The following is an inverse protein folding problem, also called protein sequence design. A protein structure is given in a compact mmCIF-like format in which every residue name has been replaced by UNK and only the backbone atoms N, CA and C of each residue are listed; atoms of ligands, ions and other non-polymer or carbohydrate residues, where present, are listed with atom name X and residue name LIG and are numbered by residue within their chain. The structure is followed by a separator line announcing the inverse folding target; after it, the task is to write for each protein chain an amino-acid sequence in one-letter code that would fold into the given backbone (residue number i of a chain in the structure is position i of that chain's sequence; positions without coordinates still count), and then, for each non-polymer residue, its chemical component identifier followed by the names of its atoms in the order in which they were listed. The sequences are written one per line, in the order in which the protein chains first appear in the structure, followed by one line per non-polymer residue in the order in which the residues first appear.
data_IF_202402386172
#
_entry.id   IF_202402386172
#
_cell.length_a   1.000
_cell.length_b   1.000
_cell.length_c   1.000
_cell.angle_alpha   90.00
_cell.angle_beta   90.00
_cell.angle_gamma   90.00
#
_symmetry.space_group_name_H-M   'P 1'
#
loop_
_entity.id
_entity.type
_entity.pdbx_description
1 polymer ?
#
# COMPACT_ATOMS: atom_id res chain seq x y z
N UNK A 1 0.18 -37.99 -83.97
CA UNK A 1 0.18 -36.96 -84.82
C UNK A 1 -0.37 -35.38 -84.52
N UNK A 2 0.71 -34.09 -84.87
CA UNK A 2 0.17 -33.01 -84.88
C UNK A 2 0.33 -31.99 -83.11
N UNK A 3 1.09 -31.56 -82.62
CA UNK A 3 1.58 -30.49 -81.85
C UNK A 3 0.87 -29.89 -82.29
N UNK A 4 -0.30 -28.75 -81.41
CA UNK A 4 -0.12 -27.44 -81.36
C UNK A 4 -0.21 -26.30 -80.05
N UNK A 5 0.55 -25.96 -79.72
CA UNK A 5 1.00 -24.32 -79.66
C UNK A 5 -0.41 -23.45 -79.12
N UNK A 6 -0.45 -22.78 -78.57
CA UNK A 6 0.02 -21.59 -77.40
C UNK A 6 -1.19 -20.90 -77.02
N UNK A 7 -0.86 -20.31 -75.77
CA UNK A 7 -1.24 -18.75 -75.59
C UNK A 7 -1.36 -18.17 -74.43
N UNK A 8 -0.74 -17.36 -74.38
CA UNK A 8 -0.23 -16.47 -72.75
C UNK A 8 -1.50 -15.86 -71.98
N UNK A 9 -1.72 -15.88 -70.83
CA UNK A 9 -2.49 -14.73 -70.61
C UNK A 9 -1.46 -14.07 -68.87
N UNK A 10 -1.60 -12.93 -68.98
CA UNK A 10 -0.64 -12.06 -67.46
C UNK A 10 -1.54 -11.87 -66.74
N UNK A 11 -1.64 -12.00 -65.72
CA UNK A 11 -2.15 -11.94 -64.32
C UNK A 11 -1.19 -10.69 -63.48
N UNK A 12 -1.36 -9.32 -63.47
CA UNK A 12 -0.67 -8.56 -62.82
C UNK A 12 -1.41 -8.91 -61.40
N UNK A 13 -0.50 -9.17 -60.27
CA UNK A 13 -0.86 -9.36 -59.07
C UNK A 13 -0.42 -8.00 -57.77
N UNK A 14 -1.12 -7.74 -57.75
CA UNK A 14 -0.82 -6.22 -56.50
C UNK A 14 0.68 -5.90 -55.58
N UNK A 15 0.64 -5.23 -55.78
CA UNK A 15 2.15 -3.99 -55.16
C UNK A 15 1.11 -3.88 -53.72
N UNK A 16 1.76 -5.07 -52.81
CA UNK A 16 1.24 -5.10 -51.19
C UNK A 16 2.10 -4.53 -50.70
N UNK A 17 2.08 -3.48 -50.00
CA UNK A 17 3.08 -2.75 -48.90
C UNK A 17 3.77 -3.82 -48.25
N UNK A 18 5.50 -3.72 -48.26
CA UNK A 18 5.88 -4.03 -47.36
C UNK A 18 6.19 -2.79 -45.83
N UNK A 19 5.34 -3.15 -44.94
CA UNK A 19 5.10 -2.54 -44.07
C UNK A 19 6.38 -2.31 -43.53
N UNK A 20 7.51 -2.22 -43.26
CA UNK A 20 8.39 -1.84 -42.36
C UNK A 20 7.69 -1.47 -40.80
N UNK A 21 7.22 -2.34 -40.17
CA UNK A 21 6.67 -1.84 -38.68
C UNK A 21 8.46 -2.10 -38.21
N UNK A 22 9.12 -1.49 -37.77
CA UNK A 22 9.63 -1.24 -36.80
C UNK A 22 9.49 -1.60 -35.54
N UNK A 23 9.55 -2.73 -35.39
CA UNK A 23 9.25 -3.31 -33.83
C UNK A 23 9.83 -2.30 -32.55
N UNK A 24 8.86 -1.33 -32.26
CA UNK A 24 8.51 -0.50 -31.13
C UNK A 24 8.93 -1.36 -29.53
N UNK A 25 9.64 -1.69 -29.27
CA UNK A 25 10.54 -2.23 -28.03
C UNK A 25 8.97 -1.76 -27.33
N UNK A 26 8.25 -2.85 -27.02
CA UNK A 26 7.30 -2.36 -25.63
C UNK A 26 8.32 -2.28 -24.47
N UNK A 27 8.94 -0.77 -24.23
CA UNK A 27 9.39 -0.44 -22.61
C UNK A 27 8.13 -0.80 -21.44
N UNK A 28 7.19 -1.30 -21.65
CA UNK A 28 6.20 -2.19 -20.69
C UNK A 28 6.36 -3.33 -20.35
N UNK A 29 6.55 -3.14 -19.09
CA UNK A 29 6.69 -4.36 -18.03
C UNK A 29 7.77 -5.10 -17.64
N UNK A 30 8.94 -4.04 -17.71
CA UNK A 30 9.96 -4.56 -16.57
C UNK A 30 10.10 -4.26 -15.47
N UNK A 31 9.01 -3.55 -14.82
CA UNK A 31 8.51 -3.30 -13.66
C UNK A 31 7.50 -4.32 -13.13
N UNK A 32 6.79 -5.13 -13.82
CA UNK A 32 5.72 -5.89 -13.22
C UNK A 32 6.39 -7.03 -12.79
N UNK A 33 7.56 -7.64 -13.39
CA UNK A 33 8.51 -8.70 -12.99
C UNK A 33 8.94 -8.76 -11.75
N UNK A 34 8.91 -7.36 -11.45
CA UNK A 34 10.04 -6.88 -9.66
C UNK A 34 9.64 -7.10 -8.42
N UNK A 35 9.83 -8.33 -7.71
CA UNK A 35 9.69 -8.12 -6.39
C UNK A 35 9.86 -7.37 -5.41
N UNK A 36 8.88 -7.32 -4.43
CA UNK A 36 9.10 -6.48 -3.15
C UNK A 36 10.16 -7.93 -2.26
N UNK A 37 11.13 -7.35 -2.05
CA UNK A 37 12.33 -7.93 -1.18
C UNK A 37 13.30 -6.87 -0.59
N UNK A 38 14.24 -7.52 0.74
CA UNK A 38 14.72 -6.92 1.54
C UNK A 38 14.58 -5.54 2.30
N UNK A 39 14.75 -4.76 2.92
CA UNK A 39 13.98 -3.93 3.70
C UNK A 39 14.03 -2.13 2.92
N UNK A 40 13.01 -1.62 3.72
CA UNK A 40 12.14 -0.62 2.82
C UNK A 40 11.98 -0.12 4.25
N UNK A 41 12.18 1.49 4.37
CA UNK A 41 11.87 2.59 4.97
C UNK A 41 10.74 3.25 4.26
N UNK A 42 9.64 3.61 5.30
CA UNK A 42 8.67 4.26 4.96
C UNK A 42 9.17 5.94 5.34
N UNK A 43 8.97 6.47 3.49
CA UNK A 43 9.29 7.96 3.24
C UNK A 43 8.43 8.62 3.48
N UNK A 44 7.26 8.60 3.63
CA UNK A 44 5.67 9.34 3.26
C UNK A 44 4.40 8.50 3.42
N UNK A 45 3.53 8.76 3.81
CA UNK A 45 2.06 8.27 3.85
C UNK A 45 1.10 9.29 4.60
N UNK A 46 -0.08 8.82 4.13
CA UNK A 46 -1.10 9.30 4.68
C UNK A 46 -2.01 8.34 5.43
N UNK A 47 -2.97 8.42 6.32
CA UNK A 47 -3.85 7.27 6.53
C UNK A 47 -5.46 8.13 7.19
N UNK A 48 -6.61 8.24 6.27
CA UNK A 48 -7.05 9.27 6.80
C UNK A 48 -8.73 7.98 7.03
N UNK A 49 -9.33 8.09 8.23
CA UNK A 49 -10.16 6.93 8.83
C UNK A 49 -11.72 7.68 9.42
N UNK A 50 -12.55 6.45 9.49
CA UNK A 50 -13.73 7.33 10.34
C UNK A 50 -14.26 6.27 10.90
N UNK A 51 -14.54 6.75 12.43
CA UNK A 51 -14.98 5.89 13.29
C UNK A 51 -16.52 5.22 12.66
N UNK A 52 -16.81 4.19 12.74
CA UNK A 52 -18.32 3.44 12.26
C UNK A 52 -18.95 2.85 13.64
N UNK A 53 -18.34 2.75 14.29
CA UNK A 53 -19.32 2.08 16.11
C UNK A 53 -20.09 2.82 16.18
N UNK A 54 -20.88 1.64 17.09
CA UNK A 54 -21.85 1.60 18.22
C UNK A 54 -22.06 1.60 19.37
N UNK A 55 -20.19 0.55 19.44
CA UNK A 55 -19.80 0.09 20.54
C UNK A 55 -19.03 1.72 21.21
N UNK A 56 -19.28 1.50 22.69
CA UNK A 56 -18.32 3.05 22.77
C UNK A 56 -16.82 2.00 23.82
N UNK A 57 -16.70 0.64 23.77
CA UNK A 57 -15.79 -0.19 24.47
C UNK A 57 -14.97 -0.66 23.12
N UNK A 58 -15.29 -0.89 22.11
CA UNK A 58 -14.90 -1.46 20.58
C UNK A 58 -15.11 -0.82 19.53
N UNK A 59 -14.62 0.08 18.84
CA UNK A 59 -14.23 1.22 17.89
C UNK A 59 -13.55 0.31 17.02
N UNK A 60 -14.06 0.53 15.57
CA UNK A 60 -14.02 0.22 14.10
C UNK A 60 -13.78 1.68 13.96
N UNK A 61 -12.29 1.30 12.55
CA UNK A 61 -12.37 2.71 11.46
C UNK A 61 -12.35 1.97 10.69
N UNK A 62 -13.15 2.70 9.28
CA UNK A 62 -13.02 2.35 7.86
C UNK A 62 -12.56 3.69 7.17
N UNK A 63 -11.10 3.38 6.20
CA UNK A 63 -10.40 4.54 5.22
C UNK A 63 -9.71 4.06 4.13
N UNK A 64 -9.02 4.67 3.93
CA UNK A 64 -8.08 4.59 3.26
C UNK A 64 -6.62 5.12 3.71
N UNK A 65 -5.49 4.32 2.95
CA UNK A 65 -4.00 4.76 3.20
C UNK A 65 -3.45 5.00 1.94
N UNK A 66 -2.05 5.49 1.98
CA UNK A 66 -1.20 5.93 0.78
C UNK A 66 0.16 5.91 1.67
N UNK A 67 1.12 4.63 0.94
CA UNK A 67 2.54 5.04 2.25
C UNK A 67 3.67 4.35 0.91
N UNK A 68 4.39 5.37 0.81
CA UNK A 68 5.63 5.35 0.00
C UNK A 68 6.73 4.63 0.62
N UNK A 69 7.30 3.69 0.20
CA UNK A 69 8.54 2.85 0.77
C UNK A 69 9.63 3.21 -0.43
N UNK A 70 10.92 3.10 0.79
CA UNK A 70 12.23 2.90 -0.43
C UNK A 70 13.09 2.31 0.02
N UNK A 71 13.24 1.59 -0.61
CA UNK A 71 14.51 0.53 -0.43
C UNK A 71 15.65 0.66 0.46
N UNK A 72 15.68 0.32 1.16
CA UNK A 72 17.17 0.87 2.27
C UNK A 72 18.83 0.57 1.45
N UNK A 73 19.19 -0.28 1.03
CA UNK A 73 20.04 -0.74 0.55
C UNK A 73 19.93 -0.32 -1.37
N UNK A 74 19.28 -0.21 -1.43
CA UNK A 74 18.92 0.28 -3.29
C UNK A 74 20.27 0.38 -3.77
N UNK A 75 21.48 1.30 -3.22
CA UNK A 75 22.56 1.73 -3.89
C UNK A 75 23.74 0.71 -3.65
N UNK A 76 23.54 0.16 -2.91
CA UNK A 76 24.84 -0.85 -2.50
C UNK A 76 24.58 -2.31 -3.25
N UNK A 77 23.04 -2.45 -3.66
CA UNK A 77 22.87 -3.59 -4.37
C UNK A 77 23.55 -3.75 -5.89
N UNK A 78 24.00 -4.93 -5.99
CA UNK A 78 24.64 -5.24 -7.36
C UNK A 78 23.64 -5.03 -8.52
N UNK A 79 24.06 -4.82 -9.64
CA UNK A 79 23.27 -4.61 -10.52
C UNK A 79 21.93 -5.58 -11.04
N UNK A 80 22.81 -6.83 -10.78
CA UNK A 80 21.84 -7.77 -11.09
C UNK A 80 20.33 -7.84 -10.11
N UNK A 81 21.02 -8.02 -8.62
CA UNK A 81 19.78 -7.70 -7.64
C UNK A 81 18.90 -6.52 -8.63
N UNK A 82 19.15 -5.28 -8.66
CA UNK A 82 18.57 -4.18 -8.93
C UNK A 82 17.49 -4.37 -10.00
N UNK A 83 17.84 -5.64 -10.98
CA UNK A 83 16.79 -5.48 -11.88
C UNK A 83 15.98 -6.21 -11.75
N UNK A 84 16.12 -7.00 -10.32
CA UNK A 84 14.59 -8.00 -9.85
C UNK A 84 13.95 -7.30 -8.43
N UNK A 85 15.18 -6.52 -7.71
CA UNK A 85 13.88 -6.19 -6.73
C UNK A 85 13.50 -4.19 -7.10
N UNK A 86 12.40 -4.09 -6.38
CA UNK A 86 11.61 -2.64 -6.48
C UNK A 86 12.60 -1.85 -5.68
N UNK A 87 12.90 -0.75 -6.44
CA UNK A 87 13.57 0.22 -5.84
C UNK A 87 12.70 1.40 -4.53
N UNK A 88 11.34 1.24 -5.24
CA UNK A 88 10.30 2.25 -4.24
C UNK A 88 8.81 1.62 -4.93
N UNK A 89 8.26 1.45 -3.31
CA UNK A 89 6.71 0.43 -3.35
C UNK A 89 5.83 1.86 -3.13
N UNK A 90 4.55 2.11 -3.53
CA UNK A 90 3.75 2.75 -3.56
C UNK A 90 2.65 1.92 -2.63
N UNK A 91 2.38 1.54 -1.79
CA UNK A 91 1.24 0.87 -1.24
C UNK A 91 -0.01 1.87 -1.08
N UNK A 92 -1.56 1.80 -2.01
CA UNK A 92 -2.66 2.42 -2.09
C UNK A 92 -3.30 1.75 -1.00
N UNK A 93 -4.94 1.83 -0.78
CA UNK A 93 -5.83 1.03 -0.74
C UNK A 93 -6.64 1.56 0.68
N UNK A 94 -7.72 0.41 0.56
CA UNK A 94 -8.34 0.82 2.15
C UNK A 94 -7.96 -0.24 3.25
N UNK A 95 -8.56 0.63 4.21
CA UNK A 95 -8.14 -0.47 6.08
C UNK A 95 -9.27 -0.50 6.63
N UNK A 96 -9.23 -1.29 7.28
CA UNK A 96 -9.89 -1.66 8.66
C UNK A 96 -9.16 -1.25 10.07
N UNK A 97 -9.67 -0.66 11.05
CA UNK A 97 -8.69 -0.25 12.36
C UNK A 97 -9.74 -1.19 13.33
N UNK A 98 -9.08 -1.50 14.29
CA UNK A 98 -10.29 -1.91 15.22
C UNK A 98 -9.33 -1.08 16.75
N UNK A 99 -10.12 -0.88 17.94
CA UNK A 99 -9.43 -0.38 19.14
C UNK A 99 -10.55 -0.89 19.82
N UNK A 100 -10.02 -1.52 20.76
CA UNK A 100 -10.86 -2.42 21.98
C UNK A 100 -10.09 -1.86 23.29
N UNK A 101 -11.19 -1.06 24.14
CA UNK A 101 -10.65 -0.29 24.79
C UNK A 101 -11.19 -1.32 26.15
N UNK A 102 -11.79 -2.14 26.11
CA UNK A 102 -12.49 -2.95 27.34
C UNK A 102 -11.32 -3.16 28.62
N UNK A 103 -10.51 -2.89 28.21
CA UNK A 103 -9.43 -3.49 28.99
C UNK A 103 -8.54 -2.35 29.74
N UNK A 104 -8.58 -1.26 29.33
CA UNK A 104 -7.72 -0.27 29.20
C UNK A 104 -7.00 0.05 30.37
N UNK A 105 -8.15 -0.11 31.73
CA UNK A 105 -7.03 -0.09 33.53
C UNK A 105 -6.57 -1.12 33.89
N UNK A 106 -6.24 -2.39 32.76
CA UNK A 106 -5.34 -3.07 33.29
C UNK A 106 -4.76 -4.16 32.42
N UNK A 107 -4.51 -3.94 31.27
CA UNK A 107 -3.92 -4.10 29.98
C UNK A 107 -3.64 -3.28 28.48
N UNK A 108 -4.35 -2.25 28.75
CA UNK A 108 -4.33 -1.35 27.84
C UNK A 108 -5.32 -1.82 26.55
N UNK A 109 -5.47 -0.51 25.71
CA UNK A 109 -6.03 -1.02 24.89
C UNK A 109 -5.79 -2.09 23.66
N UNK A 110 -6.04 -2.74 23.13
CA UNK A 110 -5.77 -3.70 21.91
C UNK A 110 -6.39 -3.00 20.54
N UNK A 111 -5.13 -2.78 19.80
CA UNK A 111 -5.33 -1.56 18.26
C UNK A 111 -4.75 -3.29 17.46
N UNK A 112 -5.34 -2.94 16.44
CA UNK A 112 -5.03 -3.62 15.10
C UNK A 112 -5.53 -3.13 13.96
N UNK A 113 -5.16 -3.63 12.97
CA UNK A 113 -5.38 -2.94 11.10
C UNK A 113 -5.36 -3.85 10.32
N UNK A 114 -6.01 -4.38 9.50
CA UNK A 114 -6.17 -5.05 7.89
C UNK A 114 -6.41 -3.89 7.05
N UNK A 115 -5.39 -4.11 6.23
CA UNK A 115 -5.26 -2.97 5.10
C UNK A 115 -5.76 -3.92 4.16
N UNK A 116 -6.06 -3.51 2.91
CA UNK A 116 -6.21 -4.37 1.65
C UNK A 116 -5.42 -2.94 0.50
N UNK A 117 -4.90 -3.46 -0.49
CA UNK A 117 -4.27 -2.32 -1.59
C UNK A 117 -5.20 -2.19 -2.71
N UNK A 118 -5.65 -1.35 -3.61
CA UNK A 118 -6.55 -0.92 -4.18
C UNK A 118 -7.44 -1.75 -5.41
N UNK A 119 -6.36 -2.83 -5.75
CA UNK A 119 -6.62 -3.90 -6.45
C UNK A 119 -7.45 -5.24 -5.48
N UNK A 120 -7.53 -4.74 -4.39
CA UNK A 120 -8.33 -6.40 -3.89
C UNK A 120 -6.93 -7.41 -3.59
N UNK A 121 -5.50 -7.56 -4.34
CA UNK A 121 -5.15 -8.60 -4.77
C UNK A 121 -4.54 -9.31 -3.35
N UNK A 122 -4.05 -7.62 -2.38
CA UNK A 122 -3.56 -8.02 -1.29
C UNK A 122 -4.15 -7.87 0.43
N UNK A 123 -3.74 -8.80 1.38
CA UNK A 123 -4.27 -8.51 2.42
C UNK A 123 -2.82 -7.99 3.42
N UNK A 124 -2.83 -6.99 3.56
CA UNK A 124 -1.40 -6.57 4.95
C UNK A 124 -2.48 -6.24 6.18
N UNK A 125 -1.30 -6.99 7.58
CA UNK A 125 -2.34 -7.70 8.97
C UNK A 125 -1.08 -6.71 9.73
N UNK A 126 -1.59 -5.82 10.62
CA UNK A 126 -1.02 -5.76 11.65
C UNK A 126 -1.48 -6.60 12.87
N UNK A 127 -0.59 -6.60 14.00
CA UNK A 127 -1.15 -7.14 15.23
C UNK A 127 -0.12 -6.68 16.27
N UNK A 128 -0.89 -6.39 18.05
CA UNK A 128 -0.55 -5.30 18.72
C UNK A 128 0.04 -3.79 18.44
N UNK A 129 -0.42 -3.38 17.72
CA UNK A 129 -0.12 -1.70 17.70
C UNK A 129 -0.35 -0.94 18.49
N UNK A 130 0.44 -0.06 18.61
CA UNK A 130 0.74 0.90 19.77
C UNK A 130 0.19 2.23 19.88
N UNK A 131 -0.70 2.39 20.73
CA UNK A 131 -1.36 3.39 20.28
C UNK A 131 -1.23 4.47 21.39
N UNK A 132 -0.97 6.04 21.46
CA UNK A 132 -0.45 6.83 22.37
C UNK A 132 -0.89 8.23 22.30
N UNK A 133 -1.83 8.83 23.34
CA UNK A 133 -1.62 10.18 23.42
C UNK A 133 -0.92 11.07 23.42
N UNK A 134 -0.84 11.77 22.92
CA UNK A 134 0.30 13.01 22.59
C UNK A 134 -0.36 13.95 23.49
N UNK A 135 -1.69 14.60 23.19
CA UNK A 135 -2.61 15.65 23.79
C UNK A 135 -4.02 15.26 23.42
N UNK A 136 -4.98 15.39 24.82
CA UNK A 136 -6.45 15.23 24.83
C UNK A 136 -6.36 13.17 25.71
N UNK A 137 -7.60 12.96 25.42
CA UNK A 137 -7.81 11.79 25.43
C UNK A 137 -9.04 11.11 24.85
N UNK A 138 -9.00 9.41 24.45
CA UNK A 138 -9.68 8.71 23.68
C UNK A 138 -11.38 9.30 23.67
N UNK A 139 -11.82 9.96 24.87
CA UNK A 139 -12.93 10.32 25.43
C UNK A 139 -13.66 11.78 25.19
N UNK A 140 -12.15 12.95 24.70
CA UNK A 140 -12.55 13.81 24.73
C UNK A 140 -12.85 14.62 26.05
N UNK A 141 -12.35 14.04 27.12
CA UNK A 141 -12.29 14.50 28.52
C UNK A 141 -12.15 16.22 28.64
N UNK A 142 -11.07 16.30 27.84
CA UNK A 142 -10.76 18.10 27.66
C UNK A 142 -11.60 18.82 27.09
N UNK A 143 -12.24 18.15 26.54
CA UNK A 143 -13.10 19.05 25.23
C UNK A 143 -12.30 19.31 23.84
N UNK A 144 -11.14 18.90 23.69
CA UNK A 144 -10.39 19.45 22.39
C UNK A 144 -10.02 18.15 22.03
N UNK A 145 -9.86 17.65 20.52
CA UNK A 145 -9.65 16.29 19.91
C UNK A 145 -7.86 16.28 20.09
N UNK A 146 -7.80 14.54 19.79
CA UNK A 146 -6.44 14.13 20.74
C UNK A 146 -5.77 13.77 19.77
N UNK A 147 -4.74 14.38 19.99
CA UNK A 147 -3.69 14.32 19.23
C UNK A 147 -2.63 12.78 19.56
N UNK A 148 -2.40 11.92 18.61
CA UNK A 148 -1.41 10.99 19.08
C UNK A 148 -0.22 10.34 18.25
N UNK A 149 0.45 9.63 18.48
CA UNK A 149 1.76 8.83 17.88
C UNK A 149 0.75 7.06 17.97
N UNK A 150 0.88 6.61 16.82
CA UNK A 150 0.73 5.10 16.40
C UNK A 150 1.80 4.40 15.81
N UNK A 151 2.24 3.29 16.33
CA UNK A 151 3.12 2.16 15.86
C UNK A 151 2.36 0.99 15.24
N UNK A 152 2.30 0.91 14.34
CA UNK A 152 0.78 -0.09 13.17
C UNK A 152 2.39 -1.05 13.31
N UNK A 153 2.18 -2.24 13.69
CA UNK A 153 3.35 -3.26 13.81
C UNK A 153 2.62 -4.49 12.72
N UNK A 154 3.09 -4.31 11.65
CA UNK A 154 3.17 -5.13 10.30
C UNK A 154 3.53 -6.74 11.08
N UNK A 155 2.46 -8.12 10.53
CA UNK A 155 3.01 -9.04 11.21
C UNK A 155 2.60 -9.81 9.77
N UNK A 156 2.44 -9.51 8.73
CA UNK A 156 2.25 -10.40 7.35
C UNK A 156 1.55 -9.51 6.41
N UNK A 157 1.89 -10.19 4.93
CA UNK A 157 0.73 -10.49 4.16
C UNK A 157 0.65 -11.01 2.73
N UNK A 158 -0.24 -11.04 1.98
CA UNK A 158 -0.50 -12.17 0.75
C UNK A 158 0.24 -11.16 -0.43
N UNK A 159 -0.47 -11.92 -1.27
CA UNK A 159 -0.52 -11.32 -3.06
C UNK A 159 0.89 -10.79 -3.15
N UNK A 160 1.37 -9.52 -3.82
CA UNK A 160 2.46 -9.18 -4.35
C UNK A 160 3.41 -9.04 -2.62
N UNK A 161 2.94 -8.67 -1.56
CA UNK A 161 3.71 -8.56 -0.68
C UNK A 161 3.74 -9.67 0.04
N UNK A 162 3.63 -10.72 -0.02
CA UNK A 162 3.92 -12.14 0.62
C UNK A 162 5.07 -11.96 1.05
N UNK A 163 5.96 -11.78 1.00
CA UNK A 163 7.58 -11.49 1.61
C UNK A 163 7.55 -10.59 2.18
N UNK A 164 6.55 -10.19 3.61
CA UNK A 164 6.49 -9.19 3.95
C UNK A 164 6.78 -10.03 5.71
N UNK A 165 7.50 -9.90 6.33
CA UNK A 165 7.77 -10.93 7.53
C UNK A 165 8.10 -9.89 8.89
N UNK A 166 8.21 -8.57 8.57
CA UNK A 166 8.22 -7.47 9.95
C UNK A 166 8.24 -6.44 9.79
N UNK A 167 7.89 -5.26 10.53
CA UNK A 167 7.95 -4.11 10.36
C UNK A 167 6.89 -3.56 11.20
N UNK A 168 7.17 -2.04 11.42
CA UNK A 168 6.60 -1.05 12.23
C UNK A 168 6.49 0.73 11.30
N UNK A 169 5.16 0.74 11.45
CA UNK A 169 4.86 2.47 10.53
C UNK A 169 4.41 2.81 11.80
N UNK A 170 5.26 3.83 12.00
CA UNK A 170 5.28 5.61 12.68
C UNK A 170 4.40 6.48 12.14
N UNK A 171 2.91 6.36 13.03
CA UNK A 171 1.92 7.92 12.40
C UNK A 171 1.63 8.58 13.32
N UNK A 172 1.42 9.64 12.86
CA UNK A 172 0.95 10.98 13.63
C UNK A 172 -0.43 11.55 13.53
N UNK A 173 -0.87 12.20 14.39
CA UNK A 173 -1.75 13.00 13.84
C UNK A 173 -2.93 13.27 15.11
N UNK A 174 -4.03 13.45 14.19
CA UNK A 174 -5.42 13.91 14.76
C UNK A 174 -6.72 13.07 15.04
N UNK A 175 -6.86 12.46 16.08
CA UNK A 175 -7.98 11.90 16.37
C UNK A 175 -9.58 13.02 16.93
N UNK A 176 -10.24 13.21 15.97
CA UNK A 176 -11.34 14.28 15.73
C UNK A 176 -12.78 13.56 17.06
N UNK A 177 -12.48 12.97 18.15
CA UNK A 177 -13.13 12.32 18.79
C UNK A 177 -14.30 13.34 19.80
N UNK A 178 -14.28 14.09 19.49
CA UNK A 178 -14.96 15.27 20.11
C UNK A 178 -16.44 15.34 19.88
N UNK A 179 -16.96 14.99 20.32
CA UNK A 179 -19.03 15.18 19.99
C UNK A 179 -18.81 16.57 19.36
N UNK A 180 -19.84 17.07 18.34
CA UNK A 180 -20.83 18.43 18.11
C UNK A 180 -19.30 19.15 17.34
N UNK A 181 -17.57 18.35 16.80
CA UNK A 181 -17.44 19.10 16.40
C UNK A 181 -17.34 18.81 14.62
N UNK A 182 -16.73 19.59 14.02
CA UNK A 182 -16.77 19.05 12.58
C UNK A 182 -15.86 18.04 12.33
N UNK A 183 -16.40 16.90 11.20
CA UNK A 183 -15.67 15.71 10.87
C UNK A 183 -15.11 14.70 12.59
N UNK A 184 -16.23 15.04 13.53
CA UNK A 184 -16.43 14.10 14.45
C UNK A 184 -16.26 12.21 14.41
N UNK A 185 -15.73 11.96 14.94
CA UNK A 185 -15.18 10.39 14.73
C UNK A 185 -13.83 10.32 13.00
N UNK A 186 -13.72 11.42 12.51
CA UNK A 186 -12.42 11.12 11.58
C UNK A 186 -11.06 11.57 12.63
N UNK A 187 -10.18 10.45 11.61
CA UNK A 187 -8.76 10.02 12.17
C UNK A 187 -7.95 10.33 10.86
N UNK A 188 -7.08 11.66 11.24
CA UNK A 188 -6.15 12.14 9.84
C UNK A 188 -5.05 12.05 10.36
N UNK A 189 -4.00 10.62 9.90
CA UNK A 189 -2.74 10.58 10.32
C UNK A 189 -1.75 10.91 9.13
N UNK A 190 -0.48 11.06 9.97
CA UNK A 190 0.77 11.02 8.57
C UNK A 190 1.78 10.40 9.14
N UNK A 191 2.76 9.62 8.23
CA UNK A 191 4.08 8.58 8.54
C UNK A 191 4.70 9.83 9.35
N UNK A 192 5.46 9.22 10.42
CA UNK A 192 6.18 10.07 11.11
C UNK A 192 7.86 9.80 10.13
N UNK A 193 8.37 10.23 9.49
CA UNK A 193 9.67 9.87 8.37
C UNK A 193 10.69 9.51 9.08
N UNK A 194 11.80 8.52 8.70
CA UNK A 194 12.97 8.05 9.76
C UNK A 194 12.75 7.18 10.23
N UNK A 195 11.18 6.71 11.23
CA UNK A 195 11.09 5.77 12.41
C UNK A 195 10.46 4.47 12.44
N UNK A 196 10.34 4.18 10.92
CA UNK A 196 9.46 3.40 10.52
C UNK A 196 10.49 2.12 9.35
N UNK A 197 10.08 1.03 9.58
CA UNK A 197 11.09 0.51 8.88
C UNK A 197 10.36 -1.27 8.50
N UNK A 198 9.89 -1.74 7.19
CA UNK A 198 9.62 -3.04 6.68
C UNK A 198 10.43 -4.00 6.31
N UNK A 199 10.19 -4.88 6.54
CA UNK A 199 11.30 -6.16 5.98
C UNK A 199 10.56 -7.16 5.44
N UNK A 200 10.94 -7.78 4.05
CA UNK A 200 10.44 -8.64 3.21
C UNK A 200 11.48 -9.89 2.24
N UNK A 201 10.96 -10.69 3.17
CA UNK A 201 12.02 -12.07 3.13
C UNK A 201 11.71 -13.26 2.65
#
# INVERSE_FOLDING_TARGET
MKIKTLATATMIAFLGFSANASAKKSDINHNASRVVQGSYTVVSGSVETFDISSDPTKLEQLGTYSILLKNTEWNRLPWRDKLRVRKYVHITGSLKGTIDVSNLYTVGPVVSHVMIDDDRSTVIRSENDVFYPVSGDLFCSTGSPMEILEYVNLVGATGQYENLTSGTISLSGTVNNCPGQEDYGKYDLSVVPGESTLIFE
#
